data_IF_518834286906
#
_entry.id   IF_518834286906
#
_cell.length_a   1.000
_cell.length_b   1.000
_cell.length_c   1.000
_cell.angle_alpha   90.00
_cell.angle_beta   90.00
_cell.angle_gamma   90.00
#
_symmetry.space_group_name_H-M   'P 1'
#
loop_
_entity.id
_entity.type
_entity.pdbx_description
1 polymer ?
#
# COMPACT_ATOMS: atom_id res chain seq x y z
N UNK A 1 -37.85 8.27 -20.54
CA UNK A 1 -38.17 7.47 -19.34
C UNK A 1 -37.75 6.02 -19.96
N UNK A 2 -36.68 5.37 -19.10
CA UNK A 2 -36.25 4.14 -19.94
C UNK A 2 -35.49 3.74 -18.64
N UNK A 3 -36.23 2.37 -17.86
CA UNK A 3 -36.40 1.93 -16.41
C UNK A 3 -35.32 0.69 -16.52
N UNK A 4 -34.71 1.43 -15.66
CA UNK A 4 -33.29 0.99 -15.38
C UNK A 4 -33.29 -0.64 -14.52
N UNK A 5 -33.74 -1.79 -14.81
CA UNK A 5 -34.06 -2.84 -13.89
C UNK A 5 -32.48 -3.22 -12.73
N UNK A 6 -32.92 -2.50 -11.52
CA UNK A 6 -32.15 -3.10 -10.57
C UNK A 6 -32.42 -4.43 -10.45
N UNK A 7 -31.33 -5.37 -10.37
CA UNK A 7 -31.27 -6.75 -9.77
C UNK A 7 -31.66 -6.28 -7.95
N UNK A 8 -32.47 -7.30 -7.59
CA UNK A 8 -33.11 -7.34 -5.73
C UNK A 8 -31.51 -7.97 -5.24
N UNK A 9 -31.30 -7.47 -4.18
CA UNK A 9 -30.53 -7.77 -3.44
C UNK A 9 -30.90 -8.90 -2.67
N UNK A 10 -30.04 -9.89 -2.54
CA UNK A 10 -31.45 -11.29 -1.36
C UNK A 10 -30.72 -10.49 0.07
N UNK A 11 -32.40 -10.98 0.30
CA UNK A 11 -32.68 -10.82 1.97
C UNK A 11 -32.03 -11.32 2.55
N UNK A 12 -30.85 -11.14 3.77
CA UNK A 12 -30.20 -12.01 4.74
C UNK A 12 -30.89 -12.32 6.16
N UNK A 13 -31.51 -13.54 6.49
CA UNK A 13 -31.96 -14.32 7.11
C UNK A 13 -31.47 -15.84 7.13
N UNK A 14 -31.14 -16.17 8.54
CA UNK A 14 -30.75 -17.55 9.01
C UNK A 14 -29.32 -17.78 8.95
N UNK A 15 -29.16 -19.17 10.11
CA UNK A 15 -27.98 -19.22 10.73
C UNK A 15 -27.07 -19.37 9.94
N UNK A 16 -25.59 -19.07 10.95
CA UNK A 16 -24.38 -19.34 10.38
C UNK A 16 -24.11 -20.73 9.81
N UNK A 17 -24.27 -21.01 8.44
CA UNK A 17 -23.59 -22.73 8.18
C UNK A 17 -22.40 -22.10 7.63
N UNK A 18 -21.07 -22.74 8.27
CA UNK A 18 -19.70 -23.12 8.15
C UNK A 18 -19.93 -23.74 6.40
N UNK A 19 -19.58 -22.45 5.52
CA UNK A 19 -19.08 -22.98 4.28
C UNK A 19 -17.85 -23.62 4.42
N UNK A 20 -17.74 -24.98 3.85
CA UNK A 20 -16.91 -26.20 4.05
C UNK A 20 -16.37 -25.47 3.10
N UNK A 21 -14.95 -24.80 3.31
CA UNK A 21 -13.55 -24.70 2.35
C UNK A 21 -13.54 -25.37 1.57
N UNK A 22 -13.56 -25.81 0.21
CA UNK A 22 -13.51 -26.68 -0.73
C UNK A 22 -12.33 -27.77 -0.54
N UNK A 23 -11.97 -29.08 -0.27
CA UNK A 23 -10.92 -29.77 -0.94
C UNK A 23 -10.43 -29.72 -1.83
N UNK A 24 -10.17 -28.46 -2.33
CA UNK A 24 -8.88 -28.75 -3.40
C UNK A 24 -7.83 -27.52 -3.50
N UNK A 25 -6.49 -28.49 -2.84
CA UNK A 25 -5.17 -27.33 -3.27
C UNK A 25 -3.94 -27.82 -2.15
N UNK A 26 -4.23 -29.41 -2.22
CA UNK A 26 -2.92 -29.91 -1.46
C UNK A 26 -1.51 -30.02 -2.58
N UNK A 27 -1.31 -29.11 -3.59
CA UNK A 27 0.20 -28.79 -4.36
C UNK A 27 1.18 -28.61 -2.90
N UNK A 28 1.95 -29.91 -2.44
CA UNK A 28 2.90 -29.43 -2.09
C UNK A 28 3.38 -27.92 -2.29
N UNK A 29 3.73 -27.01 -1.38
CA UNK A 29 4.72 -25.91 -1.61
C UNK A 29 5.37 -25.94 -2.42
N UNK A 30 6.29 -25.09 -3.16
CA UNK A 30 7.42 -25.28 -3.29
C UNK A 30 8.79 -24.58 -2.80
N UNK A 31 9.88 -25.96 -2.48
CA UNK A 31 10.61 -25.08 -1.55
C UNK A 31 11.30 -23.87 -1.78
N UNK A 32 11.46 -23.23 -0.68
CA UNK A 32 11.93 -21.78 -0.32
C UNK A 32 12.95 -21.59 -1.66
N UNK A 33 13.87 -22.29 -2.04
CA UNK A 33 15.12 -21.97 -3.24
C UNK A 33 14.60 -21.91 -4.52
N UNK A 34 13.70 -22.79 -4.43
CA UNK A 34 12.72 -22.73 -6.04
C UNK A 34 12.19 -21.36 -6.01
N UNK A 35 11.48 -20.61 -5.35
CA UNK A 35 10.66 -19.62 -5.38
C UNK A 35 11.79 -18.47 -5.33
N UNK A 36 12.85 -18.55 -4.57
CA UNK A 36 13.95 -17.36 -5.11
C UNK A 36 14.16 -17.34 -6.33
N UNK A 37 15.09 -18.42 -6.81
CA UNK A 37 15.32 -18.43 -7.90
C UNK A 37 14.51 -18.03 -9.45
N UNK A 38 12.96 -17.96 -8.83
CA UNK A 38 11.97 -17.75 -9.58
C UNK A 38 11.83 -16.20 -9.83
N UNK A 39 11.87 -16.23 -8.82
CA UNK A 39 11.72 -14.74 -8.23
C UNK A 39 13.21 -13.79 -8.83
N UNK A 40 14.08 -14.56 -8.72
CA UNK A 40 14.94 -13.84 -9.26
C UNK A 40 15.58 -13.83 -10.59
N UNK A 41 14.75 -14.59 -11.69
CA UNK A 41 14.46 -14.45 -12.66
C UNK A 41 13.61 -13.81 -13.15
N UNK A 42 12.26 -13.24 -12.56
CA UNK A 42 11.07 -11.83 -12.82
C UNK A 42 11.59 -11.15 -12.43
N UNK A 43 12.63 -10.51 -11.33
CA UNK A 43 12.82 -9.53 -10.85
C UNK A 43 14.01 -9.26 -11.95
N UNK A 44 14.58 -9.60 -12.98
CA UNK A 44 15.51 -9.33 -13.22
C UNK A 44 14.68 -9.01 -15.00
N UNK A 45 13.83 -9.90 -15.61
CA UNK A 45 12.74 -9.49 -16.30
C UNK A 45 11.98 -8.55 -16.25
N UNK A 46 11.81 -8.04 -14.69
CA UNK A 46 10.81 -6.97 -14.68
C UNK A 46 12.36 -5.50 -14.55
N UNK A 47 13.35 -5.47 -14.26
CA UNK A 47 14.27 -4.74 -13.96
C UNK A 47 14.33 -4.25 -16.07
N UNK A 48 14.58 -4.80 -16.84
CA UNK A 48 14.36 -4.86 -18.48
C UNK A 48 12.91 -4.18 -18.42
N UNK A 49 11.78 -4.85 -18.17
CA UNK A 49 10.62 -4.12 -18.53
C UNK A 49 10.53 -2.29 -18.12
N UNK A 50 11.10 -2.33 -16.76
CA UNK A 50 10.73 -1.12 -16.43
C UNK A 50 11.52 -0.20 -16.57
N UNK A 51 13.34 -0.56 -17.58
CA UNK A 51 14.49 0.12 -17.97
C UNK A 51 13.24 0.76 -19.02
N UNK A 52 12.44 -0.46 -20.20
CA UNK A 52 11.97 0.42 -21.60
C UNK A 52 10.87 1.04 -21.27
N UNK A 53 10.56 1.01 -19.77
CA UNK A 53 9.31 1.41 -19.18
C UNK A 53 9.77 3.37 -18.77
N UNK A 54 10.75 3.52 -18.43
CA UNK A 54 11.26 4.92 -18.46
C UNK A 54 11.98 5.57 -19.62
N UNK A 55 12.31 4.87 -20.86
CA UNK A 55 12.76 5.72 -21.93
C UNK A 55 11.82 6.82 -22.39
N UNK A 56 10.08 6.55 -22.42
CA UNK A 56 9.38 7.40 -23.08
C UNK A 56 9.30 8.81 -22.32
N UNK A 57 9.23 10.11 -23.15
CA UNK A 57 9.58 11.31 -21.97
C UNK A 57 7.55 11.90 -21.56
N UNK A 58 8.20 11.91 -20.88
CA UNK A 58 8.89 13.14 -20.11
C UNK A 58 9.72 11.91 -18.88
N UNK A 59 10.39 11.77 -19.18
CA UNK A 59 11.08 10.62 -18.31
C UNK A 59 10.90 10.61 -16.49
N UNK A 60 10.45 9.75 -15.75
CA UNK A 60 10.70 9.72 -14.27
C UNK A 60 11.75 10.58 -13.75
N UNK A 61 11.95 11.06 -12.92
CA UNK A 61 12.73 11.81 -12.39
C UNK A 61 13.21 10.79 -11.10
N UNK A 62 14.64 10.56 -11.00
CA UNK A 62 15.25 9.57 -10.21
C UNK A 62 15.16 10.13 -8.74
N UNK A 63 15.12 9.63 -7.94
CA UNK A 63 15.26 10.07 -6.08
C UNK A 63 16.40 10.66 -6.14
N UNK A 64 15.85 11.89 -5.52
CA UNK A 64 16.69 13.23 -5.26
C UNK A 64 17.73 12.85 -4.34
N UNK A 65 17.18 11.85 -3.64
CA UNK A 65 18.46 11.14 -2.45
C UNK A 65 17.81 9.68 -1.59
N UNK A 66 18.62 8.91 -1.24
CA UNK A 66 17.99 7.66 -0.52
C UNK A 66 18.26 8.08 1.01
N UNK A 67 17.48 7.73 2.25
CA UNK A 67 17.63 7.46 3.48
C UNK A 67 17.81 6.03 3.81
N UNK A 68 18.57 5.79 4.86
CA UNK A 68 18.88 4.44 5.22
C UNK A 68 18.85 4.29 6.82
N UNK A 69 18.05 3.13 7.06
CA UNK A 69 18.35 3.34 8.61
C UNK A 69 17.96 1.96 8.89
N UNK A 70 18.18 1.42 10.34
CA UNK A 70 18.37 0.05 10.52
C UNK A 70 16.84 -0.46 10.84
N UNK A 71 16.34 -1.81 10.38
CA UNK A 71 15.16 -1.78 10.73
C UNK A 71 15.37 -3.02 12.06
N UNK A 72 14.63 -2.61 13.20
CA UNK A 72 14.13 -3.65 14.68
C UNK A 72 13.21 -4.66 14.44
N UNK A 73 12.43 -5.27 13.39
CA UNK A 73 11.19 -5.99 13.56
C UNK A 73 11.00 -7.64 13.28
N UNK A 74 11.96 -8.23 12.83
CA UNK A 74 11.81 -9.25 12.08
C UNK A 74 13.03 -10.21 12.37
N UNK A 75 12.89 -11.41 13.13
CA UNK A 75 14.24 -12.34 13.00
C UNK A 75 15.22 -11.47 13.88
N UNK A 76 15.46 -11.08 14.71
CA UNK A 76 16.70 -10.44 15.23
C UNK A 76 17.87 -9.89 14.64
N UNK A 77 17.51 -9.62 13.27
CA UNK A 77 18.60 -9.39 12.67
C UNK A 77 18.40 -8.03 12.27
N UNK A 78 19.16 -6.98 12.46
CA UNK A 78 19.08 -5.93 12.11
C UNK A 78 19.48 -5.79 10.36
N UNK A 79 18.65 -5.16 9.60
CA UNK A 79 18.78 -4.99 7.99
C UNK A 79 18.05 -3.45 7.81
N UNK A 80 19.23 -3.31 6.97
CA UNK A 80 18.98 -1.58 6.66
C UNK A 80 18.10 -1.73 5.75
N UNK A 81 16.93 -0.65 5.73
CA UNK A 81 15.98 -0.22 5.04
C UNK A 81 16.29 1.04 4.66
N UNK A 82 15.98 0.81 3.17
CA UNK A 82 16.05 2.34 1.98
C UNK A 82 14.74 2.55 1.74
N UNK A 83 14.82 4.32 1.74
CA UNK A 83 13.47 5.16 1.26
C UNK A 83 14.75 6.24 0.11
N UNK A 84 13.61 6.33 -0.69
CA UNK A 84 13.66 7.14 -2.21
C UNK A 84 12.82 8.03 -2.08
N UNK A 85 13.80 9.03 -1.79
CA UNK A 85 13.05 10.61 -1.75
C UNK A 85 13.53 11.14 -2.99
N UNK A 86 11.88 11.38 -3.30
CA UNK A 86 11.99 12.49 -4.66
C UNK A 86 11.59 13.80 -3.72
N UNK A 87 11.56 14.74 -3.95
CA UNK A 87 11.57 16.73 -3.61
C UNK A 87 11.70 17.12 -4.58
N UNK A 88 11.24 18.67 -4.10
CA UNK A 88 10.94 19.64 -5.07
C UNK A 88 12.52 20.47 -5.12
N UNK A 89 12.64 20.80 -6.09
CA UNK A 89 14.03 21.42 -6.82
C UNK A 89 15.02 22.52 -5.54
N UNK A 90 13.79 23.42 -5.59
CA UNK A 90 14.44 24.27 -3.97
C UNK A 90 14.16 23.58 -2.39
N UNK A 91 13.99 21.87 -2.75
CA UNK A 91 13.74 21.48 -1.27
C UNK A 91 14.94 21.78 -0.82
N UNK A 92 16.14 21.84 0.03
CA UNK A 92 16.93 21.77 0.43
C UNK A 92 16.98 23.42 0.79
N UNK A 93 16.90 24.48 0.48
CA UNK A 93 17.32 25.76 1.05
C UNK A 93 16.10 26.02 1.40
N UNK A 94 14.34 26.17 0.70
CA UNK A 94 13.16 25.79 1.99
C UNK A 94 13.26 24.98 3.35
N UNK A 95 13.62 23.70 3.40
CA UNK A 95 13.69 23.30 4.80
C UNK A 95 15.18 24.01 5.88
N UNK A 96 16.16 24.53 5.13
CA UNK A 96 16.73 25.40 6.18
C UNK A 96 16.00 27.20 6.46
N UNK A 97 15.17 27.11 5.53
CA UNK A 97 14.23 28.60 6.22
C UNK A 97 13.36 28.01 7.17
N UNK A 98 13.12 26.65 7.28
CA UNK A 98 12.19 26.34 8.21
C UNK A 98 10.74 25.30 8.10
N UNK A 99 10.48 25.27 6.16
CA UNK A 99 9.72 24.78 5.83
C UNK A 99 9.22 23.64 5.96
N UNK A 100 8.41 23.35 6.62
CA UNK A 100 8.03 21.38 6.52
C UNK A 100 6.47 21.31 5.97
N UNK A 101 7.49 20.45 4.77
CA UNK A 101 6.64 19.19 3.62
C UNK A 101 5.88 18.12 4.44
N UNK A 102 4.16 18.13 3.85
CA UNK A 102 3.54 17.35 3.76
C UNK A 102 4.24 15.57 3.01
N UNK A 103 3.50 15.05 3.27
CA UNK A 103 4.37 14.08 2.62
C UNK A 103 3.24 12.62 2.15
N UNK A 104 3.59 12.48 0.93
CA UNK A 104 3.28 10.82 0.24
C UNK A 104 4.34 10.14 0.09
N UNK A 105 3.67 8.93 1.08
CA UNK A 105 4.09 7.35 1.29
C UNK A 105 3.99 6.65 0.52
N UNK A 106 4.65 6.31 -0.40
CA UNK A 106 4.48 4.82 -1.77
C UNK A 106 4.49 3.72 -1.65
N UNK A 107 4.08 2.71 -1.60
CA UNK A 107 4.54 1.36 -1.71
C UNK A 107 4.45 0.67 -2.76
N UNK A 108 5.55 0.43 -3.47
CA UNK A 108 5.12 -0.01 -4.93
C UNK A 108 4.73 -1.35 -5.16
N UNK A 109 4.48 -2.21 -6.04
CA UNK A 109 3.79 -3.23 -7.08
C UNK A 109 4.67 -4.16 -6.69
N UNK A 110 3.84 -5.46 -7.44
CA UNK A 110 4.91 -6.83 -7.66
C UNK A 110 4.54 -7.99 -6.72
N UNK A 111 3.48 -7.56 -6.53
CA UNK A 111 3.11 -9.14 -5.52
C UNK A 111 3.68 -9.43 -4.35
N UNK A 112 4.17 -8.28 -3.44
CA UNK A 112 5.50 -8.59 -2.51
C UNK A 112 6.55 -8.98 -2.76
N UNK A 113 6.63 -10.07 -4.18
CA UNK A 113 8.08 -10.50 -4.24
C UNK A 113 8.80 -10.14 -5.65
N UNK A 114 7.98 -8.67 -6.31
CA UNK A 114 9.29 -7.84 -7.18
C UNK A 114 9.27 -6.50 -6.86
N UNK A 115 9.40 -6.09 -7.11
CA UNK A 115 9.54 -4.47 -7.84
C UNK A 115 10.80 -3.54 -6.74
N UNK A 116 10.82 -2.42 -7.21
CA UNK A 116 11.71 -1.44 -6.14
C UNK A 116 10.56 -0.24 -5.67
N UNK A 117 11.50 0.53 -4.59
CA UNK A 117 11.20 1.63 -4.85
C UNK A 117 11.09 3.25 -5.88
N UNK A 118 12.02 2.28 -7.13
CA UNK A 118 12.31 3.64 -8.56
C UNK A 118 10.79 3.46 -9.13
N UNK A 119 10.38 1.96 -8.89
CA UNK A 119 9.28 1.77 -10.17
C UNK A 119 7.94 2.21 -10.68
N UNK A 120 7.60 3.15 -9.48
CA UNK A 120 6.74 4.21 -9.08
C UNK A 120 7.57 6.18 -9.82
N UNK A 121 8.40 6.00 -10.52
CA UNK A 121 8.90 6.86 -10.56
C UNK A 121 8.39 8.43 -11.41
N UNK A 122 7.38 7.68 -12.36
CA UNK A 122 6.90 8.92 -12.97
C UNK A 122 5.39 9.19 -11.96
N UNK A 123 4.81 8.47 -11.33
CA UNK A 123 3.77 8.93 -10.29
C UNK A 123 4.21 9.80 -8.99
N UNK A 124 6.10 9.48 -8.49
CA UNK A 124 6.63 10.10 -7.82
C UNK A 124 6.90 12.05 -8.39
N UNK A 125 7.17 11.81 -9.85
CA UNK A 125 7.52 12.90 -10.50
C UNK A 125 6.16 13.82 -10.43
N UNK A 126 4.76 13.15 -10.57
CA UNK A 126 3.68 14.17 -11.01
C UNK A 126 3.40 14.44 -9.74
N UNK A 127 3.66 13.50 -8.76
CA UNK A 127 2.79 14.13 -6.72
C UNK A 127 3.89 15.29 -6.59
N UNK A 128 5.58 15.37 -6.70
CA UNK A 128 6.25 16.60 -6.29
C UNK A 128 6.18 18.00 -7.35
N UNK A 129 5.53 17.38 -8.63
CA UNK A 129 5.14 19.04 -9.23
C UNK A 129 3.86 19.31 -9.41
N UNK A 130 3.13 18.66 -9.23
CA UNK A 130 1.57 19.30 -8.94
C UNK A 130 0.99 19.38 -7.17
N UNK A 131 1.35 18.43 -6.19
CA UNK A 131 1.34 19.10 -5.07
C UNK A 131 2.37 19.46 -4.23
N UNK A 132 3.48 19.70 -4.48
CA UNK A 132 4.30 20.56 -3.65
C UNK A 132 4.81 19.81 -2.58
N UNK A 133 4.54 17.82 -2.65
CA UNK A 133 4.63 17.34 -1.20
C UNK A 133 6.03 16.60 -1.25
N UNK A 134 6.73 15.89 0.00
CA UNK A 134 7.63 15.34 -0.49
C UNK A 134 7.47 13.91 -1.14
N UNK A 135 7.88 13.13 -1.71
CA UNK A 135 7.47 11.65 -2.12
C UNK A 135 8.39 10.85 -1.54
N UNK A 136 8.07 9.63 -1.08
CA UNK A 136 8.66 8.85 -0.27
C UNK A 136 8.74 7.39 -0.57
N UNK A 137 8.62 6.27 -1.23
CA UNK A 137 8.53 5.33 -1.90
C UNK A 137 10.07 4.59 -0.76
N UNK A 138 9.16 3.39 -0.30
CA UNK A 138 10.19 2.37 0.68
C UNK A 138 10.31 1.01 0.40
N UNK A 139 11.32 0.64 0.12
CA UNK A 139 12.52 -0.23 -0.25
C UNK A 139 11.73 -1.21 0.99
N UNK A 140 10.99 -1.83 0.41
CA UNK A 140 10.62 -3.16 1.72
C UNK A 140 11.07 -4.11 1.01
N UNK A 141 11.34 -5.09 2.33
CA UNK A 141 11.73 -6.02 1.92
C UNK A 141 10.90 -7.28 1.66
N UNK A 142 11.18 -7.66 0.11
CA UNK A 142 10.28 -9.14 -0.57
C UNK A 142 10.76 -10.36 -0.10
N UNK A 143 9.09 -10.98 -0.38
CA UNK A 143 9.15 -12.61 -0.52
C UNK A 143 9.97 -12.80 -2.00
N UNK A 144 10.26 -14.37 -1.72
CA UNK A 144 9.88 -15.19 -0.83
C UNK A 144 10.98 -14.74 0.44
N UNK A 145 12.08 -14.53 0.10
CA UNK A 145 13.34 -13.90 1.15
C UNK A 145 12.40 -14.04 2.37
N UNK A 146 11.93 -12.65 2.78
CA UNK A 146 10.83 -12.57 3.53
C UNK A 146 9.27 -12.41 3.70
N UNK A 147 8.93 -13.45 4.02
CA UNK A 147 7.59 -13.34 3.96
C UNK A 147 6.72 -12.51 4.46
N UNK A 148 5.29 -12.92 4.56
CA UNK A 148 4.21 -12.34 5.44
C UNK A 148 4.84 -12.12 6.89
N UNK A 149 4.73 -11.11 7.69
CA UNK A 149 4.12 -9.95 7.47
C UNK A 149 5.00 -8.36 7.22
N UNK A 150 6.57 -9.11 6.82
CA UNK A 150 7.49 -8.31 6.73
C UNK A 150 7.85 -7.30 6.02
N UNK A 151 7.01 -7.38 4.96
CA UNK A 151 6.56 -5.71 3.87
C UNK A 151 5.81 -5.15 4.63
N UNK A 152 4.67 -5.51 5.35
CA UNK A 152 3.56 -4.16 6.23
C UNK A 152 4.54 -3.63 7.38
N UNK A 153 5.41 -4.75 8.00
CA UNK A 153 6.43 -4.01 9.13
C UNK A 153 7.17 -3.18 8.97
N UNK A 154 7.87 -3.34 7.98
CA UNK A 154 8.79 -2.52 7.19
C UNK A 154 7.83 -1.05 6.33
N UNK A 155 7.00 -1.01 6.12
CA UNK A 155 5.75 0.20 5.78
C UNK A 155 5.91 0.80 6.99
N UNK A 156 5.05 0.25 7.95
CA UNK A 156 5.00 1.17 9.62
C UNK A 156 6.13 1.72 10.33
N UNK A 157 7.37 0.56 9.85
CA UNK A 157 9.00 0.83 10.67
C UNK A 157 9.15 2.55 9.65
N UNK A 158 9.09 2.16 8.40
CA UNK A 158 8.92 3.83 7.70
C UNK A 158 8.37 4.67 7.97
N UNK A 159 7.14 4.59 7.89
CA UNK A 159 6.13 5.85 8.73
C UNK A 159 6.77 6.21 9.88
N UNK A 160 6.94 5.43 10.61
CA UNK A 160 7.54 5.59 12.86
C UNK A 160 8.95 6.19 12.14
N UNK A 161 9.92 5.79 11.17
CA UNK A 161 10.87 6.53 11.32
C UNK A 161 11.03 7.99 10.45
N UNK A 162 9.88 7.92 9.50
CA UNK A 162 10.00 9.47 9.33
C UNK A 162 9.51 10.32 9.93
N UNK A 163 8.28 9.74 10.73
CA UNK A 163 7.45 10.89 11.68
C UNK A 163 9.25 11.45 12.87
N UNK A 164 10.09 10.37 13.37
CA UNK A 164 10.45 10.66 14.54
C UNK A 164 11.92 11.59 13.89
N UNK A 165 12.35 11.65 13.09
CA UNK A 165 12.96 12.11 12.36
C UNK A 165 12.47 13.42 11.54
N UNK A 166 11.13 13.76 11.60
CA UNK A 166 10.61 14.53 10.49
C UNK A 166 11.13 15.84 10.46
N UNK A 167 11.96 16.78 11.64
CA UNK A 167 12.30 17.67 11.83
C UNK A 167 13.53 17.75 11.09
N UNK A 168 14.57 17.23 10.92
CA UNK A 168 15.81 16.84 10.53
C UNK A 168 15.38 17.06 9.29
N UNK A 169 14.62 16.36 8.46
CA UNK A 169 14.15 15.85 6.86
C UNK A 169 12.76 16.92 6.83
N UNK A 170 12.67 17.79 7.44
CA UNK A 170 11.95 19.38 6.96
C UNK A 170 10.33 18.65 6.57
N UNK A 171 9.71 17.69 7.26
CA UNK A 171 8.46 17.22 6.89
C UNK A 171 7.77 17.34 7.66
N UNK A 172 6.38 17.39 7.85
CA UNK A 172 4.96 17.75 8.54
C UNK A 172 4.23 15.58 8.98
N UNK A 173 4.46 15.37 10.56
CA UNK A 173 4.50 14.09 10.43
C UNK A 173 3.02 13.76 10.28
N UNK A 174 2.04 15.31 10.39
CA UNK A 174 0.31 15.26 10.88
C UNK A 174 -0.14 15.16 9.77
N UNK A 175 0.73 15.75 7.96
CA UNK A 175 0.17 15.59 6.89
C UNK A 175 1.18 14.53 5.79
N UNK A 176 0.26 13.29 6.15
CA UNK A 176 0.80 11.95 5.46
C UNK A 176 -0.47 11.78 4.74
N UNK A 177 -0.35 11.44 3.18
CA UNK A 177 -0.74 10.21 2.75
C UNK A 177 -0.31 8.83 2.22
N UNK A 178 -0.93 7.92 2.62
CA UNK A 178 -0.17 6.62 1.46
C UNK A 178 -1.03 6.62 0.26
N UNK A 179 0.32 5.94 -0.91
CA UNK A 179 -0.21 5.77 -2.13
C UNK A 179 0.67 4.48 -2.15
N UNK A 180 -0.03 3.36 -3.38
CA UNK A 180 1.20 2.16 -3.74
C UNK A 180 -0.46 1.47 -4.82
N UNK A 181 0.22 0.49 -5.32
CA UNK A 181 0.48 0.17 -6.59
C UNK A 181 -0.11 -1.25 -6.72
N UNK A 182 -1.17 -2.31 -6.84
CA UNK A 182 -0.90 -3.61 -6.35
C UNK A 182 -0.89 -4.24 -4.95
N UNK A 183 0.12 -4.79 -4.68
CA UNK A 183 0.40 -5.26 -3.31
C UNK A 183 0.89 -4.24 -2.62
N UNK A 184 1.51 -3.23 -3.25
CA UNK A 184 1.44 -1.63 -2.57
C UNK A 184 0.23 -0.70 -2.15
N UNK A 185 -0.28 -1.07 -2.94
CA UNK A 185 -2.01 -0.74 -2.78
C UNK A 185 -2.97 -1.21 -1.85
N UNK A 186 -2.54 -2.55 -1.27
CA UNK A 186 -3.04 -3.47 -0.15
C UNK A 186 -2.40 -2.51 0.95
N UNK A 187 -1.19 -3.09 0.75
CA UNK A 187 -0.16 -1.65 1.73
C UNK A 187 -0.60 -0.50 2.55
N UNK A 188 -0.90 0.49 1.40
CA UNK A 188 -1.54 1.63 1.97
C UNK A 188 -3.28 1.18 2.42
N UNK A 189 -3.52 0.15 2.62
CA UNK A 189 -4.75 0.23 3.71
C UNK A 189 -4.00 -1.18 4.91
N UNK A 190 -3.44 -1.86 4.91
CA UNK A 190 -3.12 -2.78 5.81
C UNK A 190 -1.81 -2.09 6.87
N UNK A 191 -0.81 -1.15 6.68
CA UNK A 191 -0.09 -0.36 7.23
C UNK A 191 -1.06 0.67 8.16
N UNK A 192 -1.70 1.29 8.04
CA UNK A 192 -3.06 2.02 8.48
C UNK A 192 -2.96 1.16 9.98
N UNK A 193 -3.97 -0.21 9.83
CA UNK A 193 -4.09 -1.38 10.37
C UNK A 193 -3.08 -1.18 11.47
N UNK A 194 -2.09 -1.59 11.07
CA UNK A 194 -0.90 -2.09 11.45
C UNK A 194 -0.37 -1.42 12.34
N UNK A 195 -0.62 0.00 12.36
CA UNK A 195 0.62 0.91 13.09
C UNK A 195 -0.14 1.20 14.16
N UNK A 196 -1.97 1.44 14.07
CA UNK A 196 -3.06 1.96 15.26
C UNK A 196 -2.69 0.43 16.00
N UNK A 197 -2.01 -0.85 15.66
CA UNK A 197 -1.91 -1.97 16.64
C UNK A 197 -0.94 -2.04 17.46
N UNK A 198 0.16 -1.18 16.75
CA UNK A 198 1.61 -1.13 17.10
C UNK A 198 1.65 0.11 18.55
N UNK A 199 1.10 1.45 18.20
CA UNK A 199 1.11 2.13 19.04
C UNK A 199 -0.09 1.54 20.35
N UNK A 200 -1.56 1.43 19.99
CA UNK A 200 -1.87 0.61 21.23
C UNK A 200 -1.45 -0.27 22.06
N UNK A 201 -0.15 -1.55 21.40
CA UNK A 201 0.60 -2.22 22.16
C UNK A 201 1.41 -1.60 23.00
N UNK A 202 2.48 -0.71 22.42
CA UNK A 202 3.41 0.30 23.15
C UNK A 202 2.91 0.87 24.29
N UNK A 203 1.36 1.73 24.14
CA UNK A 203 1.03 2.65 24.71
C UNK A 203 0.21 1.56 26.18
N UNK A 204 -0.07 0.30 26.14
CA UNK A 204 -0.26 -0.61 27.03
C UNK A 204 0.71 -1.10 27.82
N UNK A 205 1.84 -1.37 26.73
CA UNK A 205 2.85 -1.64 27.75
C UNK A 205 3.93 -0.80 28.72
N UNK A 206 3.29 0.59 28.33
CA UNK A 206 3.63 1.51 28.95
C UNK A 206 2.77 1.96 30.14
N UNK A 207 2.10 1.87 30.39
CA UNK A 207 0.71 1.95 31.36
C UNK A 207 1.55 0.66 31.95
N UNK A 208 1.37 -0.57 31.94
CA UNK A 208 1.77 -1.38 32.44
C UNK A 208 3.18 -1.56 33.33
N UNK A 209 3.65 -1.06 33.31
CA UNK A 209 5.22 -1.02 33.69
C UNK A 209 4.84 -0.10 35.64
N UNK A 210 5.46 -0.85 36.45
CA UNK A 210 5.06 -0.07 37.88
C UNK A 210 5.61 1.06 38.21
N UNK A 211 5.22 2.23 38.67
CA UNK A 211 5.84 3.22 39.21
C UNK A 211 6.88 2.96 39.70
N UNK A 212 8.22 3.29 39.62
CA UNK A 212 9.65 3.42 40.01
C UNK A 212 9.18 4.81 41.28
N UNK A 213 9.16 4.32 42.48
CA UNK A 213 9.00 5.58 43.53
C UNK A 213 10.51 6.39 43.15
N UNK A 214 10.41 7.30 42.33
CA UNK A 214 11.41 8.44 42.64
C UNK A 214 10.58 9.80 41.86
N UNK A 215 10.93 10.71 42.33
CA UNK A 215 10.15 12.24 42.21
C UNK A 215 9.31 12.93 41.43
N UNK A 216 8.12 13.42 42.26
CA UNK A 216 7.54 14.48 42.38
C UNK A 216 7.59 15.88 41.16
N UNK A 217 6.35 15.98 41.35
CA UNK A 217 5.53 17.33 40.21
C UNK A 217 4.66 16.79 39.39
N UNK A 218 3.14 16.88 39.74
CA UNK A 218 2.50 16.64 38.80
C UNK A 218 2.14 17.71 37.43
N UNK A 219 3.06 17.17 36.86
CA UNK A 219 2.56 17.54 35.32
C UNK A 219 2.42 16.84 34.36
N UNK A 220 1.45 16.56 33.75
CA UNK A 220 0.32 15.87 32.68
C UNK A 220 1.14 14.82 32.18
N UNK A 221 1.13 13.65 32.19
CA UNK A 221 2.04 12.49 31.37
C UNK A 221 1.81 12.67 29.64
N UNK A 222 2.24 13.87 29.34
CA UNK A 222 1.92 13.77 27.82
C UNK A 222 3.58 13.12 27.30
N UNK A 223 2.78 11.99 26.77
CA UNK A 223 4.12 11.33 26.10
C UNK A 223 4.74 11.99 25.56
N UNK A 224 6.56 12.53 25.91
CA UNK A 224 7.71 12.95 25.24
C UNK A 224 7.98 11.98 24.22
N UNK A 225 7.14 11.61 23.38
CA UNK A 225 7.97 10.22 22.35
C UNK A 225 8.00 10.98 20.86
N UNK A 226 8.67 10.81 20.14
CA UNK A 226 8.84 11.26 18.77
C UNK A 226 7.37 11.26 18.21
N UNK A 227 6.83 12.35 17.49
CA UNK A 227 5.38 12.70 17.13
C UNK A 227 4.99 11.45 15.64
N UNK A 228 3.60 11.23 16.11
CA UNK A 228 3.28 9.95 15.64
C UNK A 228 2.71 10.25 13.94
N UNK A 229 3.18 9.45 13.50
CA UNK A 229 2.73 9.81 11.80
C UNK A 229 1.11 9.73 11.81
N UNK A 230 0.59 10.59 10.98
CA UNK A 230 -1.30 11.04 11.09
C UNK A 230 -1.34 10.89 9.63
N UNK A 231 -2.18 10.01 9.05
CA UNK A 231 -2.40 9.32 7.88
C UNK A 231 -3.83 10.10 7.55
N UNK A 232 -3.92 11.29 6.44
CA UNK A 232 -5.02 11.95 6.09
C UNK A 232 -5.78 11.74 4.88
N UNK A 233 -4.91 11.01 4.13
CA UNK A 233 -5.25 9.96 2.83
C UNK A 233 -4.77 9.07 2.96
N UNK A 234 -5.33 7.81 1.94
CA UNK A 234 -5.11 6.83 0.96
C UNK A 234 -5.44 7.02 -0.88
N UNK A 235 -4.42 6.51 -1.28
CA UNK A 235 -4.60 6.68 -2.92
C UNK A 235 -4.20 5.40 -3.60
N UNK A 236 -5.45 4.71 -3.35
CA UNK A 236 -4.75 2.86 -4.21
C UNK A 236 -5.01 2.67 -5.36
N UNK A 237 -4.14 2.25 -5.88
CA UNK A 237 -3.62 1.84 -7.13
C UNK A 237 -4.36 0.17 -7.58
N UNK A 238 -5.24 0.01 -8.13
CA UNK A 238 -5.44 -1.55 -8.02
C UNK A 238 -5.28 -2.81 -7.60
N UNK A 239 -5.78 -2.29 -5.93
CA UNK A 239 -4.63 -3.15 -4.61
C UNK A 239 -5.87 -4.45 -4.88
N UNK A 240 -4.97 -5.17 -4.02
CA UNK A 240 -5.24 -6.49 -3.73
C UNK A 240 -6.01 -6.62 -2.45
N UNK A 241 -6.76 -6.61 -1.75
CA UNK A 241 -7.92 -5.95 -0.53
C UNK A 241 -8.14 -7.97 0.01
N UNK A 242 -8.60 -9.20 -0.72
CA UNK A 242 -9.01 -10.14 -0.06
C UNK A 242 -8.38 -11.21 -0.55
N UNK A 243 -6.96 -11.67 0.19
CA UNK A 243 -6.18 -12.97 -0.13
C UNK A 243 -6.92 -14.37 0.69
N UNK A 244 -7.80 -13.95 0.94
CA UNK A 244 -8.79 -15.35 1.55
C UNK A 244 -9.31 -15.74 -0.01
N UNK A 245 -9.83 -14.97 -0.70
CA UNK A 245 -10.42 -15.32 -2.21
C UNK A 245 -9.27 -16.11 -3.15
N UNK A 246 -9.57 -17.34 -3.81
CA UNK A 246 -8.72 -18.25 -4.42
C UNK A 246 -8.58 -17.32 -5.77
N UNK A 247 -7.35 -17.70 -6.51
CA UNK A 247 -7.12 -17.12 -7.51
C UNK A 247 -8.12 -17.04 -8.68
N UNK A 248 -8.93 -18.56 -8.92
CA UNK A 248 -10.11 -19.37 -9.49
C UNK A 248 -11.21 -17.78 -9.18
N UNK A 249 -11.31 -18.09 -7.98
CA UNK A 249 -12.59 -17.08 -7.75
C UNK A 249 -12.62 -15.63 -8.17
N UNK A 250 -11.59 -15.23 -7.74
CA UNK A 250 -11.01 -13.90 -8.54
C UNK A 250 -11.01 -13.63 -10.06
N UNK A 251 -10.48 -14.66 -10.67
CA UNK A 251 -10.74 -14.98 -12.39
C UNK A 251 -11.99 -15.03 -12.71
N UNK A 252 -12.96 -15.92 -11.67
CA UNK A 252 -14.24 -16.15 -12.08
C UNK A 252 -14.88 -15.13 -12.47
N UNK A 253 -14.62 -13.97 -11.50
CA UNK A 253 -15.33 -12.56 -11.71
C UNK A 253 -15.10 -11.74 -12.87
N UNK A 254 -13.89 -11.69 -13.30
CA UNK A 254 -13.02 -10.96 -14.02
C UNK A 254 -14.26 -11.12 -15.63
N UNK A 255 -14.23 -10.02 -15.99
CA UNK A 255 -15.29 -9.74 -17.31
C UNK A 255 -14.57 -10.19 -18.56
N UNK A 256 -13.01 -9.89 -18.22
CA UNK A 256 -11.84 -10.54 -19.45
C UNK A 256 -10.66 -11.57 -18.48
N UNK A 257 -11.29 -12.74 -18.31
CA UNK A 257 -10.12 -13.84 -17.28
C UNK A 257 -8.75 -13.82 -18.08
N UNK A 258 -8.81 -14.19 -19.45
CA UNK A 258 -7.52 -14.14 -20.40
C UNK A 258 -6.72 -13.33 -20.46
N UNK A 259 -7.09 -11.99 -19.42
CA UNK A 259 -6.66 -10.57 -19.70
C UNK A 259 -5.79 -10.20 -18.16
N UNK A 260 -5.79 -11.32 -17.47
CA UNK A 260 -5.76 -11.04 -15.99
C UNK A 260 -3.88 -11.81 -16.15
N UNK A 261 -3.46 -11.44 -14.70
CA UNK A 261 -2.14 -11.92 -14.21
C UNK A 261 -1.82 -13.42 -14.81
N UNK A 262 -1.06 -13.56 -15.39
CA UNK A 262 -0.82 -15.41 -15.31
C UNK A 262 -0.68 -16.00 -14.16
N UNK A 263 -1.12 -17.14 -14.17
CA UNK A 263 -1.20 -18.24 -13.08
C UNK A 263 0.19 -18.46 -12.69
N UNK A 264 1.20 -19.10 -13.51
CA UNK A 264 2.39 -19.07 -12.75
C UNK A 264 3.33 -17.77 -11.74
N UNK A 265 2.91 -16.53 -12.52
CA UNK A 265 2.98 -15.21 -11.99
C UNK A 265 1.95 -14.93 -10.08
N UNK A 266 1.16 -15.39 -10.50
CA UNK A 266 0.01 -15.53 -8.79
C UNK A 266 0.44 -16.61 -8.03
N UNK A 267 0.68 -17.52 -8.63
CA UNK A 267 1.31 -18.62 -7.79
C UNK A 267 2.65 -18.17 -6.95
N UNK A 268 3.60 -17.87 -7.83
CA UNK A 268 4.84 -17.07 -7.63
C UNK A 268 4.77 -16.61 -6.15
N UNK A 269 3.61 -15.37 -6.07
CA UNK A 269 3.16 -14.52 -5.04
C UNK A 269 2.42 -14.75 -4.20
N UNK A 270 1.38 -15.91 -3.87
CA UNK A 270 0.86 -16.77 -3.37
C UNK A 270 1.88 -17.56 -2.56
N UNK A 271 2.81 -18.75 -2.77
CA UNK A 271 3.87 -19.02 -2.24
C UNK A 271 4.92 -18.38 -1.45
N UNK A 272 5.60 -17.19 -1.96
CA UNK A 272 6.12 -16.78 -1.65
C UNK A 272 6.33 -16.05 -0.40
N UNK A 273 4.65 -15.28 -0.42
CA UNK A 273 4.49 -14.39 0.69
C UNK A 273 3.69 -14.66 1.69
N UNK A 274 2.44 -15.63 0.93
CA UNK A 274 1.76 -16.08 1.95
C UNK A 274 1.79 -17.67 2.42
N UNK A 275 2.67 -18.11 2.50
CA UNK A 275 2.83 -19.92 2.00
C UNK A 275 2.26 -20.48 3.65
N UNK A 276 1.63 -19.87 4.53
CA UNK A 276 0.81 -20.20 5.35
C UNK A 276 -0.78 -19.66 5.32
N UNK A 277 -1.67 -20.52 4.86
CA UNK A 277 -2.69 -20.33 4.76
C UNK A 277 -3.94 -19.29 5.47
N UNK A 278 -3.21 -19.57 7.14
CA UNK A 278 -3.83 -19.14 7.96
C UNK A 278 -3.48 -17.68 7.94
N UNK A 279 -2.67 -17.28 7.64
CA UNK A 279 -2.03 -15.82 7.53
C UNK A 279 -3.29 -14.77 6.27
N UNK A 280 -3.67 -15.84 5.51
CA UNK A 280 -4.70 -14.87 4.61
C UNK A 280 -5.41 -14.65 5.19
N UNK A 281 -6.19 -15.03 6.63
CA UNK A 281 -7.16 -14.08 7.57
C UNK A 281 -6.67 -12.75 8.16
N UNK A 282 -5.28 -12.62 8.49
CA UNK A 282 -4.86 -11.23 9.03
C UNK A 282 -5.52 -10.33 8.25
N UNK A 283 -5.83 -9.06 8.81
CA UNK A 283 -6.33 -8.24 8.22
C UNK A 283 -5.48 -7.31 7.78
N UNK A 284 -3.41 -7.55 8.10
CA UNK A 284 -2.29 -7.06 7.94
C UNK A 284 -2.03 -7.60 6.40
N UNK A 285 -2.70 -8.69 5.72
CA UNK A 285 -2.73 -9.71 4.69
C UNK A 285 -4.06 -9.37 3.83
N UNK A 286 -4.80 -9.11 4.10
CA UNK A 286 -6.29 -9.13 3.24
C UNK A 286 -7.20 -8.18 4.22
N UNK A 287 -6.97 -6.53 4.36
CA UNK A 287 -7.60 -5.81 4.78
C UNK A 287 -9.25 -5.88 5.04
N UNK A 288 -9.67 -6.47 3.83
CA UNK A 288 -11.27 -7.04 3.87
C UNK A 288 -11.28 -7.83 4.89
N UNK A 289 -10.19 -8.61 5.45
CA UNK A 289 -10.93 -9.49 6.92
C UNK A 289 -10.70 -8.54 8.00
N UNK A 290 -10.44 -6.67 8.26
CA UNK A 290 -10.60 -6.18 9.00
C UNK A 290 -12.16 -5.65 9.82
N UNK A 291 -12.43 -6.23 11.03
CA UNK A 291 -13.37 -5.26 11.49
C UNK A 291 -13.16 -3.73 11.17
N UNK A 292 -15.28 -3.33 11.12
CA UNK A 292 -15.63 -2.59 10.95
C UNK A 292 -15.47 -0.90 11.57
N UNK A 293 -14.73 -1.59 12.82
CA UNK A 293 -14.25 -0.66 14.05
C UNK A 293 -12.92 -0.47 13.75
N UNK A 294 -12.55 -1.26 13.81
CA UNK A 294 -10.89 -1.28 13.01
C UNK A 294 -10.66 -0.36 11.73
N UNK A 295 -11.38 -0.81 10.56
CA UNK A 295 -11.42 0.39 9.07
C UNK A 295 -11.95 1.83 9.86
N UNK A 296 -13.24 2.13 10.36
CA UNK A 296 -13.14 3.19 10.98
C UNK A 296 -12.38 3.65 11.74
N UNK A 297 -11.47 3.76 12.40
CA UNK A 297 -10.28 3.40 13.57
C UNK A 297 -9.09 3.84 12.78
N UNK A 298 -8.84 2.99 11.95
CA UNK A 298 -7.51 2.90 11.49
C UNK A 298 -7.66 3.99 9.54
N UNK A 299 -8.41 4.00 8.80
CA UNK A 299 -8.70 4.10 7.40
C UNK A 299 -9.07 6.05 7.54
N UNK A 300 -8.28 6.80 7.01
CA UNK A 300 -8.75 8.03 6.60
C UNK A 300 -9.87 8.56 6.35
N UNK A 301 -10.21 9.35 6.41
CA UNK A 301 -11.54 9.75 5.81
C UNK A 301 -11.34 9.88 4.39
N UNK A 302 -10.33 10.47 3.76
CA UNK A 302 -10.39 10.60 2.26
C UNK A 302 -9.57 9.29 1.59
N UNK A 303 -10.51 8.51 0.99
CA UNK A 303 -9.97 7.60 0.20
C UNK A 303 -10.14 7.47 -1.48
N UNK A 304 -8.97 7.40 -2.02
CA UNK A 304 -9.57 7.30 -3.46
C UNK A 304 -8.71 6.00 -4.16
N UNK A 305 -9.50 5.07 -4.69
CA UNK A 305 -9.58 4.10 -5.19
C UNK A 305 -9.56 3.92 -7.06
N UNK A 306 -8.56 3.47 -7.63
CA UNK A 306 -8.77 3.19 -8.91
C UNK A 306 -8.30 1.79 -9.40
N UNK A 307 -9.22 0.83 -9.89
CA UNK A 307 -9.53 0.12 -10.67
C UNK A 307 -9.35 -0.27 -11.74
N UNK A 308 -8.78 -1.36 -11.96
CA UNK A 308 -9.18 -1.81 -13.43
C UNK A 308 -10.45 -2.84 -14.30
N UNK A 309 -10.76 -2.51 -15.54
CA UNK A 309 -11.97 -3.24 -15.62
C UNK A 309 -11.66 -4.49 -15.98
N UNK A 310 -10.52 -5.14 -16.39
CA UNK A 310 -10.09 -7.02 -16.91
C UNK A 310 -9.26 -7.56 -15.69
N UNK A 311 -9.28 -6.53 -14.58
CA UNK A 311 -8.77 -6.96 -13.04
C UNK A 311 -8.87 -7.98 -13.21
N UNK A 312 -8.58 -8.97 -12.47
CA UNK A 312 -9.13 -10.00 -11.45
C UNK A 312 -9.35 -9.41 -9.92
N UNK A 313 -8.53 -8.19 -9.48
CA UNK A 313 -8.90 -7.70 -8.48
C UNK A 313 -10.21 -6.71 -8.34
N UNK A 314 -10.77 -6.51 -9.30
CA UNK A 314 -11.70 -5.89 -9.74
C UNK A 314 -13.24 -5.68 -8.54
N UNK A 315 -13.60 -6.63 -8.44
CA UNK A 315 -14.79 -7.30 -7.59
C UNK A 315 -15.02 -7.09 -6.22
N UNK A 316 -13.60 -7.42 -5.75
CA UNK A 316 -13.12 -7.60 -4.21
C UNK A 316 -12.62 -5.77 -4.17
N UNK A 317 -11.96 -5.08 -5.16
CA UNK A 317 -11.99 -3.42 -4.90
C UNK A 317 -13.45 -2.50 -4.88
N UNK A 318 -14.73 -2.83 -5.51
CA UNK A 318 -16.09 -2.56 -5.77
C UNK A 318 -16.58 -2.94 -4.52
N UNK A 319 -16.21 -4.17 -3.56
CA UNK A 319 -17.06 -4.39 -2.66
C UNK A 319 -16.38 -4.00 -0.90
N UNK A 320 -14.95 -3.64 -1.09
CA UNK A 320 -14.38 -2.96 -0.42
C UNK A 320 -14.77 -1.64 -0.22
N UNK A 321 -14.35 -0.91 -1.73
CA UNK A 321 -15.38 0.68 -1.87
C UNK A 321 -16.71 1.06 -1.29
N UNK A 322 -17.23 0.09 -1.39
CA UNK A 322 -18.62 0.27 -0.83
C UNK A 322 -18.95 0.02 0.26
N UNK A 323 -17.97 -0.82 1.22
CA UNK A 323 -17.54 -1.17 2.71
C UNK A 323 -17.43 0.49 2.99
N UNK A 324 -16.41 0.54 2.98
CA UNK A 324 -15.52 1.87 2.92
C UNK A 324 -16.53 3.13 3.01
N UNK A 325 -17.48 3.47 2.12
CA UNK A 325 -18.62 4.13 1.95
C UNK A 325 -19.89 4.18 3.07
N UNK A 326 -20.25 2.88 3.64
CA UNK A 326 -20.61 2.39 4.45
C UNK A 326 -20.35 2.53 5.71
N UNK A 327 -19.05 2.70 6.11
CA UNK A 327 -18.61 3.09 7.28
C UNK A 327 -18.34 4.90 7.36
N UNK A 328 -18.55 5.37 6.23
CA UNK A 328 -18.87 7.14 6.58
C UNK A 328 -17.39 7.83 5.79
N UNK A 329 -16.73 6.83 4.95
CA UNK A 329 -15.53 6.99 4.49
C UNK A 329 -16.12 8.02 3.09
N UNK A 330 -14.95 9.19 2.90
CA UNK A 330 -15.09 9.74 1.40
C UNK A 330 -14.45 8.80 0.60
N UNK A 331 -14.87 8.13 -0.31
CA UNK A 331 -14.28 7.10 -1.53
C UNK A 331 -14.76 7.52 -2.74
N UNK A 332 -13.39 7.98 -3.52
CA UNK A 332 -13.55 8.16 -4.47
C UNK A 332 -12.85 7.47 -5.64
N UNK A 333 -13.72 6.60 -6.32
CA UNK A 333 -13.79 5.42 -7.03
C UNK A 333 -13.87 5.39 -8.52
N UNK A 334 -12.72 4.76 -9.32
CA UNK A 334 -12.37 5.06 -10.62
C UNK A 334 -12.57 3.78 -10.90
N UNK A 335 -13.01 3.41 -12.16
CA UNK A 335 -12.44 1.70 -13.01
C UNK A 335 -12.27 2.65 -14.69
N UNK A 336 -11.47 2.26 -14.43
CA UNK A 336 -10.78 2.47 -16.08
C UNK A 336 -10.90 1.18 -16.61
N UNK A 337 -11.24 2.05 -17.77
CA UNK A 337 -12.63 1.13 -18.79
C UNK A 337 -10.83 -0.11 -19.59
N UNK A 338 -10.86 -1.07 -19.77
CA UNK A 338 -10.71 -1.75 -20.81
C UNK A 338 -9.00 -1.65 -20.84
N UNK A 339 -8.89 -1.73 -19.34
CA UNK A 339 -7.19 -1.93 -18.81
C UNK A 339 -7.47 -3.07 -18.04
N UNK A 340 -6.13 -3.74 -18.00
CA UNK A 340 -5.39 -4.82 -17.20
C UNK A 340 -4.72 -4.08 -16.33
N UNK A 341 -4.57 -5.13 -15.37
CA UNK A 341 -3.72 -4.94 -13.67
C UNK A 341 -2.31 -4.26 -14.36
N UNK A 342 -2.15 -3.45 -13.49
CA UNK A 342 -0.75 -2.91 -13.78
C UNK A 342 -0.88 -2.32 -15.26
N UNK A 343 -2.22 -1.64 -15.60
CA UNK A 343 -2.33 -0.78 -16.63
C UNK A 343 -1.00 0.72 -17.39
N UNK A 344 -0.81 1.20 -16.08
CA UNK A 344 -0.02 2.49 -15.82
C UNK A 344 1.95 1.85 -16.38
N UNK A 345 2.16 0.54 -16.31
CA UNK A 345 3.47 0.33 -16.37
C UNK A 345 3.66 -1.45 -17.57
N UNK A 346 2.22 -0.67 -18.52
CA UNK A 346 2.56 -1.28 -19.59
C UNK A 346 3.48 -0.71 -20.98
N UNK A 347 4.29 -1.98 -21.29
CA UNK A 347 5.57 -0.94 -22.16
C UNK A 347 5.17 -0.86 -23.76
N UNK A 348 4.20 0.62 -23.16
CA UNK A 348 4.28 0.90 -25.03
C UNK A 348 5.47 1.64 -25.48
N UNK A 349 6.00 1.00 -26.74
CA UNK A 349 7.50 1.50 -26.94
C UNK A 349 8.03 2.82 -27.07
N UNK A 350 6.72 3.76 -26.95
CA UNK A 350 7.06 4.64 -27.77
C UNK A 350 6.34 6.22 -27.49
N UNK A 351 5.46 6.03 -26.20
CA UNK A 351 4.62 6.49 -24.91
C UNK A 351 4.15 6.46 -23.95
N UNK A 352 4.06 7.25 -22.81
CA UNK A 352 3.40 7.37 -21.95
C UNK A 352 1.76 6.98 -22.19
N UNK A 353 1.36 5.76 -21.42
CA UNK A 353 -0.26 5.91 -21.90
C UNK A 353 -0.85 7.30 -20.82
N UNK A 354 -1.81 7.92 -21.98
CA UNK A 354 -2.10 9.25 -21.69
C UNK A 354 -3.36 8.72 -20.60
N UNK A 355 -3.68 7.65 -20.63
CA UNK A 355 -5.26 7.45 -19.31
C UNK A 355 -4.10 7.70 -17.85
N UNK A 356 -3.10 6.62 -18.12
CA UNK A 356 -2.42 6.75 -16.74
C UNK A 356 -2.14 8.62 -16.26
N UNK A 357 -1.71 8.88 -17.29
CA UNK A 357 -1.27 11.20 -16.82
C UNK A 357 -2.65 11.54 -16.26
N UNK A 358 -4.02 11.01 -17.45
CA UNK A 358 -5.12 11.89 -16.55
C UNK A 358 -5.26 11.21 -14.99
N UNK A 359 -5.22 10.30 -14.67
CA UNK A 359 -5.84 9.64 -13.41
C UNK A 359 -4.98 10.28 -12.22
N UNK A 360 -3.42 9.93 -13.11
CA UNK A 360 -2.24 10.78 -11.95
C UNK A 360 -2.29 12.18 -11.98
N UNK A 361 -2.60 12.54 -12.30
CA UNK A 361 -3.02 14.21 -12.46
C UNK A 361 -4.71 14.32 -11.74
N UNK A 362 -5.89 13.42 -11.91
CA UNK A 362 -6.79 13.67 -11.11
C UNK A 362 -6.01 13.31 -10.02
N UNK A 363 -5.43 12.22 -9.70
CA UNK A 363 -5.19 11.87 -7.92
C UNK A 363 -4.50 13.10 -7.20
N UNK A 364 -3.62 13.46 -7.90
CA UNK A 364 -2.92 14.75 -7.32
C UNK A 364 -3.54 15.93 -6.96
N UNK A 365 -4.48 15.93 -7.65
CA UNK A 365 -5.67 17.02 -7.07
C UNK A 365 -6.54 16.31 -5.85
N UNK A 366 -6.69 15.78 -5.81
CA UNK A 366 -7.03 14.55 -4.76
C UNK A 366 -6.35 14.88 -3.25
N UNK A 367 -4.87 15.04 -3.26
CA UNK A 367 -3.80 14.63 -2.63
C UNK A 367 -3.62 16.22 -2.15
N UNK A 368 -3.49 17.31 -3.50
CA UNK A 368 -3.72 18.72 -3.26
C UNK A 368 -3.91 18.92 -1.21
N UNK A 369 -6.00 18.75 -1.92
CA UNK A 369 -7.12 18.87 -1.25
C UNK A 369 -6.46 18.04 -0.33
N UNK A 370 -6.30 17.06 0.15
CA UNK A 370 -6.05 16.28 1.09
C UNK A 370 -4.85 16.48 2.11
N UNK A 371 -3.95 17.45 1.71
CA UNK A 371 -2.61 17.74 2.40
C UNK A 371 -2.77 19.58 2.97
N UNK A 372 -3.41 20.21 1.80
CA UNK A 372 -3.66 21.58 2.21
C UNK A 372 -4.84 21.80 2.87
N UNK A 373 -5.59 21.41 2.53
CA UNK A 373 -7.04 22.23 2.65
C UNK A 373 -8.12 21.48 3.82
N UNK A 374 -7.37 20.60 4.14
CA UNK A 374 -7.84 19.55 5.42
C UNK A 374 -7.42 20.07 6.98
#
# INVERSE_FOLDING_TARGET
MMSTQIRPVPSNEGPSKTIPIPANHQRKPHPRWWLSAQANVWRFLEQVGLYFHSIPTPSPKEPSFLRKFPTTVVSGQATILHLAFYVPDDYRSQIQQGRKYPLVVNMHGGGFTLGTAKDDGRWATMVVKQVEAVFVSVEYRLAPEYPFPTAVEDGVEALLHLAANADELGLNPHKMALTGFSAGGNMAFTMPLRLRTHIQSTRNEYQSKPMEASQSNGTDRTLSGPPLPEIVSIIAWYPSLDNRLTRDERRASCVRPGKTLPPILTSLFDESYLPELENRMSPYASPAAATDADLTAAIPEGVAMYLCEWDMLLQEGEVFAERLKGLGKRVHLVIIKEKRHAFDKSPYPFSVDPEATLHYTEACTILKDALFDS
#
